data_IF_509225811966
#
_entry.id   IF_509225811966
#
_cell.length_a   1.000
_cell.length_b   1.000
_cell.length_c   1.000
_cell.angle_alpha   90.00
_cell.angle_beta   90.00
_cell.angle_gamma   90.00
#
_symmetry.space_group_name_H-M   'P 1'
#
loop_
_entity.id
_entity.type
_entity.pdbx_description
1 polymer ?
#
# COMPACT_ATOMS: atom_id res chain seq x y z
N UNK A 1 37.55 -11.33 -8.67
CA UNK A 1 36.79 -12.40 -7.35
C UNK A 1 35.70 -11.43 -6.71
N UNK A 2 34.49 -11.12 -7.06
CA UNK A 2 33.29 -10.29 -6.33
C UNK A 2 33.23 -10.83 -5.10
N UNK A 3 33.40 -10.55 -4.46
CA UNK A 3 32.33 -10.67 -2.82
C UNK A 3 31.06 -10.47 -2.76
N UNK A 4 30.50 -11.56 -3.50
CA UNK A 4 28.69 -11.95 -3.15
C UNK A 4 28.40 -10.70 -1.46
N UNK A 5 27.78 -9.97 -1.94
CA UNK A 5 27.22 -8.27 -0.77
C UNK A 5 25.89 -9.96 -0.53
N UNK A 6 25.82 -10.97 -0.16
CA UNK A 6 24.38 -12.09 0.20
C UNK A 6 23.45 -11.77 1.07
N UNK A 7 23.61 -10.28 2.39
CA UNK A 7 22.72 -10.22 2.74
C UNK A 7 22.10 -9.31 1.88
N UNK A 8 22.27 -8.33 1.11
CA UNK A 8 21.92 -7.16 0.21
C UNK A 8 21.05 -7.97 -1.08
N UNK A 9 21.61 -8.96 -1.64
CA UNK A 9 20.25 -10.42 -2.53
C UNK A 9 19.80 -10.76 -2.01
N UNK A 10 19.85 -10.88 -0.75
CA UNK A 10 18.74 -12.36 0.35
C UNK A 10 17.58 -10.49 0.41
N UNK A 11 17.92 -9.28 1.26
CA UNK A 11 16.75 -8.33 1.45
C UNK A 11 15.94 -8.09 -0.16
N UNK A 12 16.64 -8.10 -1.18
CA UNK A 12 15.96 -7.83 -2.55
C UNK A 12 14.78 -8.60 -2.57
N UNK A 13 15.51 -10.08 -2.62
CA UNK A 13 14.74 -11.21 -2.61
C UNK A 13 13.09 -11.18 -1.87
N UNK A 14 13.57 -10.60 -0.81
CA UNK A 14 12.74 -10.57 0.46
C UNK A 14 11.10 -9.30 -0.02
N UNK A 15 11.97 -8.60 -0.11
CA UNK A 15 11.19 -6.96 -1.04
C UNK A 15 10.32 -7.91 -2.32
N UNK A 16 10.98 -8.31 -3.44
CA UNK A 16 10.28 -8.79 -4.18
C UNK A 16 9.10 -9.51 -3.90
N UNK A 17 9.48 -10.00 -2.88
CA UNK A 17 8.27 -11.57 -2.36
C UNK A 17 7.07 -10.58 -2.09
N UNK A 18 7.14 -9.89 -0.93
CA UNK A 18 6.77 -9.31 -0.27
C UNK A 18 5.41 -7.79 -1.18
N UNK A 19 6.33 -7.68 -2.32
CA UNK A 19 5.85 -6.96 -3.05
C UNK A 19 4.62 -7.80 -4.33
N UNK A 20 5.33 -8.95 -4.66
CA UNK A 20 4.68 -9.20 -5.26
C UNK A 20 2.54 -10.18 -4.52
N UNK A 21 3.58 -10.29 -3.00
CA UNK A 21 1.88 -10.41 -2.14
C UNK A 21 1.20 -9.22 -1.88
N UNK A 22 1.98 -8.21 -1.84
CA UNK A 22 0.95 -6.95 -1.88
C UNK A 22 0.16 -6.73 -3.23
N UNK A 23 0.52 -7.29 -4.99
CA UNK A 23 0.60 -7.13 -5.80
C UNK A 23 -1.03 -7.86 -5.82
N UNK A 24 -0.82 -9.16 -5.23
CA UNK A 24 -1.81 -10.27 -5.50
C UNK A 24 -3.01 -9.61 -4.24
N UNK A 25 -2.84 -9.40 -3.05
CA UNK A 25 -3.67 -8.63 -2.24
C UNK A 25 -4.98 -7.09 -2.79
N UNK A 26 -3.68 -6.23 -2.98
CA UNK A 26 -4.25 -4.92 -3.90
C UNK A 26 -5.18 -5.79 -5.03
N UNK A 27 -4.96 -6.31 -5.69
CA UNK A 27 -5.67 -6.77 -7.35
C UNK A 27 -6.49 -7.63 -6.77
N UNK A 28 -6.85 -8.29 -6.08
CA UNK A 28 -7.64 -9.55 -6.22
C UNK A 28 -9.02 -9.69 -4.53
N UNK A 29 -7.87 -9.22 -3.86
CA UNK A 29 -8.80 -9.07 -2.24
C UNK A 29 -9.24 -7.65 -2.22
N UNK A 30 -8.88 -6.43 -2.44
CA UNK A 30 -8.99 -5.16 -2.66
C UNK A 30 -9.71 -4.71 -3.79
N UNK A 31 -9.11 -4.78 -4.74
CA UNK A 31 -9.31 -4.35 -6.19
C UNK A 31 -10.70 -5.03 -6.51
N UNK A 32 -10.64 -6.68 -7.43
CA UNK A 32 -11.60 -6.96 -7.38
C UNK A 32 -12.82 -7.09 -6.43
N UNK A 33 -12.93 -7.49 -5.83
CA UNK A 33 -13.96 -7.49 -4.48
C UNK A 33 -14.66 -5.88 -4.40
N UNK A 34 -13.90 -4.54 -4.53
CA UNK A 34 -14.85 -3.49 -4.87
C UNK A 34 -15.41 -3.52 -5.82
N UNK A 35 -14.97 -3.90 -6.91
CA UNK A 35 -15.62 -3.59 -8.50
C UNK A 35 -16.71 -4.98 -8.84
N UNK A 36 -16.56 -5.99 -7.95
CA UNK A 36 -17.56 -7.01 -8.91
C UNK A 36 -18.03 -8.12 -7.44
N UNK A 37 -17.83 -8.10 -6.41
CA UNK A 37 -18.39 -8.25 -5.05
C UNK A 37 -18.59 -7.59 -3.98
N UNK A 38 -19.34 -6.52 -4.20
CA UNK A 38 -19.02 -5.03 -3.04
C UNK A 38 -19.92 -5.67 -1.77
N UNK A 39 -20.74 -5.83 -2.18
CA UNK A 39 -21.91 -6.38 -1.09
C UNK A 39 -21.36 -7.68 -0.14
N UNK A 40 -20.89 -8.40 -0.63
CA UNK A 40 -19.96 -9.44 -0.29
C UNK A 40 -18.89 -8.80 0.79
N UNK A 41 -18.39 -8.07 0.16
CA UNK A 41 -17.02 -7.43 0.50
C UNK A 41 -17.73 -6.36 1.53
N UNK A 42 -18.37 -5.52 1.86
CA UNK A 42 -18.92 -4.84 2.82
C UNK A 42 -19.70 -5.19 3.99
N UNK A 43 -20.85 -6.51 3.39
CA UNK A 43 -21.30 -6.73 4.66
C UNK A 43 -20.49 -8.01 5.63
N UNK A 44 -20.02 -8.76 4.80
CA UNK A 44 -19.59 -10.04 5.50
C UNK A 44 -18.22 -9.49 5.94
N UNK A 45 -17.46 -8.85 5.34
CA UNK A 45 -15.85 -8.90 5.46
C UNK A 45 -15.87 -7.65 6.63
N UNK A 46 -16.48 -6.36 5.69
CA UNK A 46 -16.26 -5.17 6.72
C UNK A 46 -17.40 -4.71 7.88
N UNK A 47 -18.68 -5.46 7.93
CA UNK A 47 -19.16 -5.81 8.88
C UNK A 47 -20.17 -4.66 8.40
N UNK A 48 -20.34 -3.59 7.28
CA UNK A 48 -21.04 -1.80 7.01
C UNK A 48 -22.24 -2.47 6.49
N UNK A 49 -23.03 -2.11 6.39
CA UNK A 49 -24.19 -1.73 5.78
C UNK A 49 -24.45 -1.38 4.10
N UNK A 50 -23.69 -2.27 3.10
CA UNK A 50 -23.81 -1.69 1.83
C UNK A 50 -25.08 -1.46 1.30
N UNK A 51 -25.57 -0.79 0.45
CA UNK A 51 -26.85 -0.55 -0.62
C UNK A 51 -26.80 -0.75 -1.84
N UNK A 52 -26.78 -1.68 -2.18
CA UNK A 52 -26.76 -1.89 -4.17
C UNK A 52 -27.35 -0.70 -4.87
N UNK A 53 -28.63 -0.62 -4.24
CA UNK A 53 -29.23 0.35 -4.71
C UNK A 53 -29.03 1.92 -4.56
N UNK A 54 -28.18 2.24 -3.54
CA UNK A 54 -27.11 3.77 -3.54
C UNK A 54 -26.66 3.86 -4.10
N UNK A 55 -26.64 4.86 -5.85
CA UNK A 55 -25.65 4.93 -6.60
C UNK A 55 -24.28 5.55 -6.37
N UNK A 56 -24.36 6.39 -5.07
CA UNK A 56 -22.86 6.96 -4.34
C UNK A 56 -22.05 5.93 -3.88
N UNK A 57 -23.13 4.83 -3.17
CA UNK A 57 -22.27 3.77 -2.37
C UNK A 57 -21.63 2.91 -3.74
N UNK A 58 -22.05 2.48 -4.41
CA UNK A 58 -21.78 1.53 -5.45
C UNK A 58 -20.77 2.52 -6.37
N UNK A 59 -20.50 3.57 -6.41
CA UNK A 59 -19.43 4.46 -7.36
C UNK A 59 -18.48 4.90 -6.37
N UNK A 60 -18.35 4.85 -5.26
CA UNK A 60 -17.64 5.26 -4.17
C UNK A 60 -16.42 4.02 -4.74
N UNK A 61 -16.96 2.87 -4.35
CA UNK A 61 -16.97 1.28 -3.75
C UNK A 61 -15.82 1.03 -5.36
N UNK A 62 -16.35 1.32 -6.82
CA UNK A 62 -15.39 1.31 -8.09
C UNK A 62 -14.59 1.91 -7.72
N UNK A 63 -14.43 3.21 -7.37
CA UNK A 63 -13.27 3.73 -7.52
C UNK A 63 -12.05 3.81 -6.74
N UNK A 64 -12.72 3.06 -5.06
CA UNK A 64 -12.04 2.22 -4.60
C UNK A 64 -11.13 1.45 -5.00
N UNK A 65 -11.94 0.46 -5.69
CA UNK A 65 -12.25 -0.61 -6.68
C UNK A 65 -10.18 -0.61 -7.68
N UNK A 66 -10.38 0.51 -8.45
CA UNK A 66 -9.74 1.15 -9.43
C UNK A 66 -8.42 1.82 -8.86
N UNK A 67 -8.58 2.32 -7.99
CA UNK A 67 -7.15 3.05 -7.05
C UNK A 67 -6.57 1.84 -6.64
N UNK A 68 -7.46 0.44 -6.09
CA UNK A 68 -6.56 -0.44 -5.71
C UNK A 68 -5.70 -1.03 -6.72
N UNK A 69 -6.37 -1.53 -7.80
CA UNK A 69 -6.12 -2.01 -8.98
C UNK A 69 -4.44 -1.41 -9.17
N UNK A 70 -4.76 -0.06 -9.88
CA UNK A 70 -3.41 1.02 -10.40
C UNK A 70 -2.18 1.01 -8.92
N UNK A 71 -2.41 0.73 -7.81
CA UNK A 71 -1.54 0.72 -6.38
C UNK A 71 -1.33 -1.39 -6.75
N UNK A 72 -2.14 -2.07 -7.18
CA UNK A 72 -1.30 -3.42 -7.48
C UNK A 72 -0.33 -3.24 -8.75
N UNK A 73 -0.63 -2.72 -9.79
CA UNK A 73 -0.32 -2.64 -10.94
C UNK A 73 1.62 -1.88 -10.48
N UNK A 74 1.31 -1.02 -9.63
CA UNK A 74 2.06 -0.40 -8.83
C UNK A 74 3.44 -1.26 -8.27
N UNK A 75 2.58 -2.25 -7.25
CA UNK A 75 3.33 -3.27 -6.67
C UNK A 75 3.83 -3.87 -7.48
N UNK A 76 3.24 -4.54 -8.65
CA UNK A 76 4.21 -5.44 -9.58
C UNK A 76 5.39 -4.79 -10.21
N UNK A 77 5.28 -3.60 -10.61
CA UNK A 77 6.06 -2.80 -11.20
C UNK A 77 7.45 -2.84 -10.38
N UNK A 78 7.63 -2.30 -8.92
CA UNK A 78 8.05 -2.36 -7.83
C UNK A 78 9.03 -3.82 -7.72
N UNK A 79 8.24 -4.85 -7.66
CA UNK A 79 8.35 -6.20 -7.56
C UNK A 79 9.51 -6.46 -8.96
N UNK A 80 9.09 -6.27 -10.22
CA UNK A 80 10.36 -6.62 -10.96
C UNK A 80 11.56 -5.74 -10.96
N UNK A 81 11.04 -4.44 -10.54
CA UNK A 81 12.77 -3.78 -10.41
C UNK A 81 12.43 -2.63 -9.10
N UNK A 82 12.80 -3.20 -7.24
CA UNK A 82 12.77 -2.42 -6.75
C UNK A 82 13.49 -1.14 -6.80
N UNK A 83 14.34 -1.13 -7.49
CA UNK A 83 15.47 -0.06 -7.48
C UNK A 83 15.40 1.11 -8.25
N UNK A 84 14.67 0.79 -9.83
CA UNK A 84 14.04 1.71 -10.39
C UNK A 84 12.92 2.03 -9.94
N UNK A 85 11.94 1.46 -9.26
CA UNK A 85 10.59 1.62 -8.92
C UNK A 85 10.75 2.29 -7.42
N UNK A 86 11.46 3.02 -6.82
CA UNK A 86 11.75 3.13 -5.43
C UNK A 86 10.49 4.27 -5.45
N UNK A 87 10.22 5.27 -5.79
CA UNK A 87 9.19 6.33 -5.53
C UNK A 87 7.92 5.97 -5.70
N UNK A 88 8.04 4.50 -6.67
CA UNK A 88 6.60 3.79 -5.93
C UNK A 88 6.20 2.54 -4.89
N UNK A 89 7.33 2.45 -4.28
CA UNK A 89 7.68 2.01 -2.94
C UNK A 89 6.81 2.72 -1.85
N UNK A 90 7.33 3.79 -2.40
CA UNK A 90 7.25 5.37 -1.10
C UNK A 90 6.04 5.66 -1.16
N UNK A 91 5.13 6.02 -2.93
CA UNK A 91 3.48 5.87 -2.90
C UNK A 91 3.08 4.46 -1.66
N UNK A 92 3.26 3.32 -2.23
CA UNK A 92 2.66 1.89 -1.62
C UNK A 92 2.68 2.08 -0.03
N UNK A 93 3.79 2.71 0.25
CA UNK A 93 4.05 2.61 2.28
C UNK A 93 2.96 3.84 2.23
N UNK A 94 3.44 5.43 1.65
CA UNK A 94 2.06 6.42 2.29
C UNK A 94 0.89 5.75 1.91
N UNK A 95 0.59 5.21 0.80
CA UNK A 95 -0.82 4.81 0.75
C UNK A 95 -1.28 3.73 1.94
N UNK A 96 -0.36 2.53 2.70
CA UNK A 96 -0.47 1.62 3.57
C UNK A 96 -1.30 2.82 4.65
N UNK A 97 -0.37 3.48 5.33
CA UNK A 97 -0.31 4.73 6.42
C UNK A 97 -1.67 5.87 5.98
N UNK A 98 -1.90 5.75 4.92
CA UNK A 98 -3.12 6.80 4.81
C UNK A 98 -4.42 6.02 5.14
N UNK A 99 -4.30 4.76 4.71
CA UNK A 99 -5.31 3.45 4.73
C UNK A 99 -5.39 3.13 5.97
N UNK A 100 -4.24 2.53 6.79
CA UNK A 100 -4.43 2.37 8.38
C UNK A 100 -5.38 3.95 9.33
N UNK A 101 -4.95 5.02 8.72
CA UNK A 101 -5.48 5.76 9.45
C UNK A 101 -6.94 6.04 9.16
N UNK A 102 -7.32 6.01 7.80
CA UNK A 102 -9.29 5.88 7.43
C UNK A 102 -9.38 4.76 8.00
N UNK A 103 -9.43 3.57 8.35
CA UNK A 103 -9.70 2.27 9.17
C UNK A 103 -9.50 2.38 10.53
N UNK A 104 -8.66 3.22 11.09
CA UNK A 104 -8.77 3.74 12.54
C UNK A 104 -9.63 4.75 12.77
N UNK A 105 -9.50 5.81 11.99
CA UNK A 105 -10.13 6.81 12.48
C UNK A 105 -12.05 6.20 12.71
N UNK A 106 -12.53 5.11 11.48
CA UNK A 106 -13.52 4.48 11.54
C UNK A 106 -14.30 3.70 12.67
N UNK A 107 -13.18 3.07 12.90
CA UNK A 107 -13.44 2.30 13.90
C UNK A 107 -13.45 3.21 15.47
N UNK A 108 -13.06 4.05 15.65
CA UNK A 108 -12.78 5.00 16.82
C UNK A 108 -13.87 5.80 16.82
N UNK A 109 -14.78 6.48 15.92
CA UNK A 109 -15.56 6.96 15.27
C UNK A 109 -17.10 6.40 15.64
N UNK A 110 -16.75 4.88 15.41
CA UNK A 110 -18.29 4.31 15.38
C UNK A 110 -18.48 3.74 14.42
N UNK A 111 -17.89 3.97 13.53
CA UNK A 111 -18.30 3.79 12.35
C UNK A 111 -18.45 2.80 11.51
N UNK A 112 -17.20 1.49 12.13
CA UNK A 112 -16.60 0.52 11.37
C UNK A 112 -16.54 -0.51 12.52
N UNK A 113 -16.72 -1.57 12.63
CA UNK A 113 -16.66 -3.22 13.84
C UNK A 113 -15.18 -3.07 14.07
N UNK A 114 -14.96 -3.47 15.39
CA UNK A 114 -13.43 -3.32 15.81
C UNK A 114 -12.37 -4.52 14.96
N UNK A 115 -13.17 -5.46 14.49
CA UNK A 115 -12.81 -6.46 13.97
C UNK A 115 -11.95 -6.00 12.63
N UNK A 116 -12.46 -4.81 11.51
CA UNK A 116 -11.28 -4.42 10.87
C UNK A 116 -9.88 -3.82 11.61
N UNK A 117 -9.51 -3.96 12.64
CA UNK A 117 -8.20 -3.49 13.10
C UNK A 117 -7.17 -4.45 12.86
N UNK A 118 -7.79 -5.77 12.15
CA UNK A 118 -6.67 -6.34 11.56
C UNK A 118 -5.93 -5.98 10.16
N UNK A 119 -7.23 -4.81 9.38
CA UNK A 119 -6.65 -4.55 7.89
C UNK A 119 -5.78 -3.52 8.34
N UNK A 120 -5.79 -2.90 9.73
CA UNK A 120 -4.65 -1.86 10.18
C UNK A 120 -3.60 -2.21 11.01
N UNK A 121 -3.53 -3.24 11.19
CA UNK A 121 -2.52 -3.69 11.79
C UNK A 121 -1.66 -4.49 10.43
N UNK A 122 -2.00 -4.93 9.26
CA UNK A 122 -1.48 -5.97 8.31
C UNK A 122 -1.18 -4.17 7.34
N UNK A 123 -1.73 -3.71 7.50
CA UNK A 123 -0.79 -2.29 6.71
C UNK A 123 0.18 -1.70 7.48
N UNK A 124 0.23 -1.65 8.69
CA UNK A 124 1.12 -1.26 9.50
C UNK A 124 2.55 -2.01 9.32
N UNK A 125 2.23 -3.73 9.67
CA UNK A 125 3.39 -4.15 9.46
C UNK A 125 4.23 -4.38 7.82
N UNK A 126 3.12 -4.44 6.75
CA UNK A 126 3.13 -4.07 5.28
C UNK A 126 4.38 -3.10 5.50
N UNK A 127 4.17 -1.99 6.40
CA UNK A 127 4.79 -0.76 6.04
C UNK A 127 6.37 -0.79 6.82
N UNK A 128 6.07 -1.79 7.84
CA UNK A 128 6.87 -1.99 8.97
C UNK A 128 8.14 -2.85 8.16
N UNK A 129 7.82 -4.27 7.35
CA UNK A 129 8.31 -4.67 6.19
C UNK A 129 9.03 -3.97 5.37
N UNK A 130 8.27 -3.21 4.74
CA UNK A 130 8.55 -2.38 2.80
C UNK A 130 9.72 -1.52 3.45
N UNK A 131 9.66 -0.79 4.58
CA UNK A 131 11.16 -0.29 5.37
C UNK A 131 11.91 -0.55 5.60
N UNK A 132 11.83 -1.78 6.56
CA UNK A 132 13.53 -3.03 6.84
C UNK A 132 13.88 -2.92 5.70
N UNK A 133 12.71 -3.66 4.56
CA UNK A 133 13.38 -4.63 3.35
C UNK A 133 13.34 -3.61 2.17
N UNK A 134 13.60 -2.29 2.35
CA UNK A 134 13.86 -1.46 1.36
C UNK A 134 15.32 -0.76 1.33
N UNK A 135 16.05 -1.40 0.48
CA UNK A 135 17.53 -0.66 0.15
C UNK A 135 17.63 0.54 -0.02
N UNK A 136 16.62 1.61 0.36
CA UNK A 136 17.19 3.05 -0.26
C UNK A 136 18.05 3.90 0.78
N UNK A 137 19.42 4.03 0.33
CA UNK A 137 20.41 4.88 1.28
C UNK A 137 19.67 6.22 1.16
N UNK A 138 19.61 6.91 2.33
CA UNK A 138 19.05 8.17 2.55
C UNK A 138 17.38 8.13 2.78
N UNK A 139 17.31 8.13 4.18
CA UNK A 139 16.05 8.51 4.81
C UNK A 139 15.14 9.20 3.95
N UNK A 140 13.88 8.11 3.96
CA UNK A 140 12.29 8.13 3.21
C UNK A 140 11.94 10.02 2.79
N UNK A 141 12.69 10.86 3.73
CA UNK A 141 12.34 12.38 4.05
C UNK A 141 13.68 13.12 3.88
N UNK A 142 14.55 12.86 3.82
CA UNK A 142 15.63 14.18 4.31
C UNK A 142 16.54 14.48 3.06
N UNK A 143 16.58 13.94 1.53
CA UNK A 143 17.68 13.67 1.30
C UNK A 143 17.48 14.88 -0.34
N UNK A 144 16.17 15.03 -0.08
CA UNK A 144 15.87 15.94 -1.94
C UNK A 144 15.47 17.61 -1.52
N UNK A 145 15.71 17.81 -0.13
CA UNK A 145 15.62 19.19 0.87
C UNK A 145 16.78 20.07 0.62
N UNK A 146 17.79 19.02 -0.58
CA UNK A 146 19.13 20.63 -0.04
C UNK A 146 19.75 20.73 -1.40
N UNK A 147 18.47 20.08 -2.18
CA UNK A 147 19.72 20.17 -3.74
C UNK A 147 19.29 21.44 -4.08
N UNK A 148 18.07 22.96 -3.84
CA UNK A 148 17.47 24.12 -4.20
C UNK A 148 18.35 25.39 -3.76
N UNK A 149 19.21 25.07 -2.68
CA UNK A 149 19.71 26.31 -1.56
C UNK A 149 20.83 26.30 -2.12
N UNK A 150 21.63 26.07 -3.41
CA UNK A 150 22.92 26.18 -3.95
C UNK A 150 23.04 27.18 -4.85
N UNK A 151 22.09 26.58 -5.82
CA UNK A 151 21.61 27.39 -7.45
C UNK A 151 20.94 28.68 -7.29
N UNK A 152 20.50 29.69 -5.95
CA UNK A 152 20.52 31.10 -5.50
C UNK A 152 21.52 31.72 -5.50
N UNK A 153 23.00 31.40 -5.27
CA UNK A 153 23.46 32.11 -4.63
C UNK A 153 24.56 32.19 -6.01
N UNK A 154 24.39 32.75 -7.28
CA UNK A 154 25.84 33.15 -7.77
C UNK A 154 25.04 34.19 -8.92
#
# INVERSE_FOLDING_TARGET
MARYNTTRDEREKYLRILLYIAFAVLFFWWGLTHIFFKEFYFNDVFGVEFNVNDSFDNEASEIIGVLCIALAYGAFLAARNPRENANMIRVLIAAAIGCSLVFLYNILAGNAPISLLFNVVFCLVTVVALVILYPGDKLLFASDFKFKKEEEIK
#
